data_IF_963893041506
#
_entry.id   IF_963893041506
#
_cell.length_a   1.000
_cell.length_b   1.000
_cell.length_c   1.000
_cell.angle_alpha   90.00
_cell.angle_beta   90.00
_cell.angle_gamma   90.00
#
_symmetry.space_group_name_H-M   'P 1'
#
loop_
_entity.id
_entity.type
_entity.pdbx_description
1 polymer ?
#
# COMPACT_ATOMS: atom_id res chain seq x y z
N UNK A 1 -4.81 -0.71 12.52
CA UNK A 1 -4.17 -0.28 11.35
C UNK A 1 -2.40 -0.66 11.81
N UNK A 2 -1.64 -0.76 10.77
CA UNK A 2 -0.18 -1.10 11.20
C UNK A 2 -0.48 -2.08 10.54
N UNK A 3 -0.77 -3.17 9.77
CA UNK A 3 -0.10 -4.32 9.10
C UNK A 3 0.89 -3.58 8.16
N UNK A 4 2.29 -5.13 7.56
CA UNK A 4 2.60 -5.19 6.58
C UNK A 4 1.33 -4.77 5.84
N UNK A 5 1.83 -4.48 4.65
CA UNK A 5 1.01 -4.39 3.15
C UNK A 5 2.53 -4.53 1.73
N UNK A 6 1.63 -5.62 0.86
CA UNK A 6 2.63 -4.68 -0.80
C UNK A 6 1.30 -4.38 -1.40
N UNK A 7 1.24 -3.58 -2.07
CA UNK A 7 0.29 -2.83 -2.72
C UNK A 7 0.66 -2.96 -4.47
N UNK A 8 0.05 -3.22 -5.33
CA UNK A 8 0.37 -2.58 -6.73
C UNK A 8 -0.24 -1.91 -7.38
N UNK A 9 -0.39 -0.29 -7.59
CA UNK A 9 -0.95 0.71 -8.57
C UNK A 9 -0.91 0.37 -10.36
N UNK A 10 -2.04 1.01 -10.79
CA UNK A 10 -1.49 1.53 -12.25
C UNK A 10 -1.11 2.73 -12.44
N UNK A 11 -0.49 2.65 -12.90
CA UNK A 11 0.13 3.82 -13.41
C UNK A 11 0.31 4.40 -14.48
N UNK A 12 0.34 5.67 -15.64
CA UNK A 12 0.39 5.56 -17.62
C UNK A 12 1.47 4.97 -17.83
N UNK A 13 2.56 4.54 -16.93
CA UNK A 13 3.73 3.74 -17.55
C UNK A 13 3.82 2.16 -17.41
N UNK A 14 2.68 1.88 -17.06
CA UNK A 14 2.47 0.54 -16.46
C UNK A 14 2.06 0.22 -14.72
N UNK A 15 2.68 -0.36 -14.12
CA UNK A 15 2.29 -0.64 -12.80
C UNK A 15 3.84 -0.34 -12.12
N UNK A 16 3.06 0.28 -10.60
CA UNK A 16 4.28 0.75 -9.81
C UNK A 16 3.90 0.06 -8.43
N UNK A 17 4.45 -0.58 -7.52
CA UNK A 17 4.64 -1.03 -6.17
C UNK A 17 4.75 -0.38 -5.08
N UNK A 18 3.91 -0.69 -4.03
CA UNK A 18 4.42 0.00 -2.43
C UNK A 18 4.69 -0.83 -0.94
N UNK A 19 5.32 -1.03 -0.91
CA UNK A 19 5.45 -1.71 0.33
C UNK A 19 6.03 -1.22 1.46
N UNK A 20 5.00 -1.26 2.60
CA UNK A 20 4.97 -0.46 3.94
C UNK A 20 3.80 -0.77 4.78
N UNK A 21 3.73 0.07 5.90
CA UNK A 21 2.21 -0.04 6.78
C UNK A 21 0.95 0.79 5.99
N UNK A 22 -0.10 -0.34 6.54
CA UNK A 22 -1.09 0.21 6.02
C UNK A 22 -1.66 1.20 7.41
N UNK A 23 -1.32 2.39 7.03
CA UNK A 23 -1.35 3.46 7.60
C UNK A 23 -3.03 4.10 7.98
N UNK A 24 -3.96 4.13 6.86
CA UNK A 24 -5.16 4.31 6.90
C UNK A 24 -5.82 3.49 5.34
N UNK A 25 -7.14 3.79 5.49
CA UNK A 25 -8.19 3.55 4.73
C UNK A 25 -9.30 4.24 4.50
N UNK A 26 -9.61 5.10 4.06
CA UNK A 26 -10.52 6.58 3.48
C UNK A 26 -10.85 6.64 2.43
N UNK A 27 -12.51 7.34 2.13
CA UNK A 27 -12.79 8.15 1.24
C UNK A 27 -11.71 7.70 -0.36
N UNK A 28 -12.10 6.19 -0.33
CA UNK A 28 -11.25 5.18 -1.80
C UNK A 28 -9.85 5.41 -1.58
N UNK A 29 -9.16 6.12 -0.91
CA UNK A 29 -7.96 6.04 -0.58
C UNK A 29 -7.39 5.45 0.15
N UNK A 30 -6.12 4.71 -0.12
CA UNK A 30 -5.08 3.65 0.42
C UNK A 30 -4.00 4.04 0.76
N UNK A 31 -3.44 4.54 2.66
CA UNK A 31 -2.62 5.36 2.68
C UNK A 31 -1.39 4.10 3.47
N UNK A 32 -0.18 3.97 2.29
CA UNK A 32 1.14 3.34 2.56
C UNK A 32 2.20 3.98 3.18
N UNK A 33 2.73 3.79 4.36
CA UNK A 33 3.68 4.44 4.98
C UNK A 33 5.18 3.42 4.72
N UNK A 34 6.08 4.03 4.18
CA UNK A 34 7.10 3.26 4.01
C UNK A 34 8.11 3.07 4.88
N UNK A 35 8.80 2.16 4.78
CA UNK A 35 9.97 2.45 5.79
C UNK A 35 10.89 3.09 6.17
N UNK A 36 10.99 4.21 4.92
CA UNK A 36 11.70 5.42 4.52
C UNK A 36 10.85 6.74 5.20
N UNK A 37 9.81 6.44 5.88
CA UNK A 37 8.57 7.79 6.28
C UNK A 37 8.19 8.03 5.58
N UNK A 38 8.26 8.02 4.32
CA UNK A 38 7.13 8.33 3.13
C UNK A 38 6.01 7.82 2.99
N UNK A 39 4.52 8.76 2.66
CA UNK A 39 3.60 8.37 2.64
C UNK A 39 3.17 8.10 1.24
N UNK A 40 2.68 6.61 0.67
CA UNK A 40 2.19 7.03 -0.67
C UNK A 40 0.54 6.77 -0.38
N UNK A 41 -0.25 7.65 -1.44
CA UNK A 41 -1.51 7.38 -1.39
C UNK A 41 -1.69 6.70 -2.83
N UNK A 42 -2.02 6.15 -2.79
CA UNK A 42 -2.83 5.27 -3.65
C UNK A 42 -4.69 5.19 -3.94
N UNK A 43 -5.00 5.97 -4.92
CA UNK A 43 -6.62 5.87 -4.60
C UNK A 43 -6.95 4.48 -5.55
N UNK A 44 -8.57 3.88 -4.90
CA UNK A 44 -8.66 2.54 -4.87
C UNK A 44 -9.27 2.08 -6.39
N UNK A 45 -9.59 2.72 -7.56
CA UNK A 45 -9.58 2.52 -8.63
C UNK A 45 -8.69 2.26 -9.45
N UNK A 46 -7.33 2.80 -8.86
CA UNK A 46 -6.24 2.36 -9.67
C UNK A 46 -5.39 1.43 -8.91
N UNK A 47 -5.71 0.39 -7.67
CA UNK A 47 -5.57 -0.24 -6.89
C UNK A 47 -5.77 -1.66 -7.89
N UNK A 48 -4.31 -2.46 -8.50
CA UNK A 48 -4.61 -3.53 -9.00
C UNK A 48 -4.24 -4.62 -8.11
N UNK A 49 -3.70 -4.70 -7.02
CA UNK A 49 -3.25 -5.66 -5.71
C UNK A 49 -2.93 -4.98 -4.51
N UNK A 50 -3.51 -5.81 -3.60
CA UNK A 50 -3.52 -5.74 -2.27
C UNK A 50 -3.22 -6.67 -1.20
N UNK A 51 -2.20 -7.30 -0.75
CA UNK A 51 -1.90 -8.13 0.12
C UNK A 51 -1.15 -7.99 1.59
N UNK A 52 -2.15 -8.01 2.41
CA UNK A 52 -1.29 -8.10 3.85
C UNK A 52 0.07 -9.16 3.94
N UNK A 53 1.01 -8.70 4.33
CA UNK A 53 2.53 -9.73 4.41
C UNK A 53 2.15 -10.06 6.17
N UNK A 54 2.28 -11.27 6.28
CA UNK A 54 2.28 -12.12 7.68
C UNK A 54 3.72 -11.81 8.51
N UNK A 55 3.58 -10.82 9.49
CA UNK A 55 4.74 -10.73 10.60
C UNK A 55 5.42 -12.15 10.31
N UNK A 56 6.04 -12.79 10.51
CA UNK A 56 7.10 -13.97 10.75
C UNK A 56 7.33 -13.85 12.14
N UNK A 57 6.41 -14.81 12.81
CA UNK A 57 6.28 -14.82 14.33
C UNK A 57 7.94 -15.64 13.86
N UNK A 58 8.92 -14.99 14.66
CA UNK A 58 10.33 -15.59 15.12
C UNK A 58 10.57 -16.45 16.33
#
# INVERSE_FOLDING_TARGET
MGKRVTTRRRVPEGFRDAVGVLEFWRDGTLGVRRRDGSLVEIAEDTLAAARIVPERRG
#
